data_IF_017051801734
#
_entry.id   IF_017051801734
#
_cell.length_a   1.000
_cell.length_b   1.000
_cell.length_c   1.000
_cell.angle_alpha   90.00
_cell.angle_beta   90.00
_cell.angle_gamma   90.00
#
_symmetry.space_group_name_H-M   'P 1'
#
loop_
_entity.id
_entity.type
_entity.pdbx_description
1 polymer ?
#
# COMPACT_ATOMS: atom_id res chain seq x y z
N UNK A 1 -3.13 42.59 -33.87
CA UNK A 1 -2.13 43.58 -33.82
C UNK A 1 -1.96 44.10 -32.45
N UNK A 2 -2.01 44.41 -31.40
CA UNK A 2 -0.68 44.88 -30.52
C UNK A 2 -0.71 44.07 -29.42
N UNK A 3 0.62 43.93 -28.43
CA UNK A 3 1.14 42.87 -27.99
C UNK A 3 1.61 44.22 -26.50
N UNK A 4 1.87 43.82 -25.58
CA UNK A 4 2.86 44.30 -23.91
C UNK A 4 2.42 45.82 -23.44
N UNK A 5 2.03 45.30 -22.23
CA UNK A 5 2.61 45.74 -21.35
C UNK A 5 2.14 46.38 -19.90
N UNK A 6 2.43 44.94 -18.72
CA UNK A 6 2.02 45.22 -17.66
C UNK A 6 3.67 44.70 -17.01
N UNK A 7 4.30 45.71 -16.24
CA UNK A 7 5.21 45.49 -15.98
C UNK A 7 5.96 46.62 -14.76
N UNK A 8 5.61 46.64 -13.95
CA UNK A 8 5.67 48.24 -13.41
C UNK A 8 5.61 48.30 -12.11
N UNK A 9 6.13 47.08 -11.74
CA UNK A 9 5.84 46.59 -9.90
C UNK A 9 7.33 46.36 -9.53
N UNK A 10 8.56 46.66 -10.23
CA UNK A 10 9.48 45.56 -9.76
C UNK A 10 10.79 46.76 -9.94
N UNK A 11 11.00 48.29 -10.11
CA UNK A 11 11.83 48.91 -10.25
C UNK A 11 12.08 49.77 -8.80
N UNK A 12 11.19 49.89 -7.82
CA UNK A 12 11.23 50.69 -7.15
C UNK A 12 12.51 50.39 -5.85
N UNK A 13 13.54 49.18 -6.42
CA UNK A 13 14.27 49.30 -5.23
C UNK A 13 16.02 49.06 -5.30
N UNK A 14 16.10 49.54 -6.01
CA UNK A 14 17.23 49.17 -6.90
C UNK A 14 18.50 50.42 -6.60
N UNK A 15 17.34 51.94 -7.15
CA UNK A 15 18.40 53.16 -6.65
C UNK A 15 18.54 53.90 -5.75
N UNK A 16 18.88 52.83 -4.60
CA UNK A 16 19.90 53.92 -3.45
C UNK A 16 20.91 53.32 -2.60
N UNK A 17 21.72 52.53 -3.57
CA UNK A 17 23.26 52.34 -3.01
C UNK A 17 23.95 52.08 -3.94
N UNK A 18 24.68 53.08 -4.46
CA UNK A 18 26.03 53.54 -5.76
C UNK A 18 26.78 54.17 -4.56
N UNK A 19 27.54 53.43 -4.02
CA UNK A 19 28.68 53.67 -3.31
C UNK A 19 29.88 52.16 -3.67
N UNK A 20 31.04 53.10 -4.41
CA UNK A 20 32.13 52.37 -5.38
C UNK A 20 32.89 51.42 -4.13
N UNK A 21 33.13 51.67 -2.67
CA UNK A 21 33.88 51.14 -2.06
C UNK A 21 33.09 49.77 -1.61
N UNK A 22 31.81 49.83 -1.79
CA UNK A 22 31.57 48.47 -1.27
C UNK A 22 31.12 46.93 -1.64
N UNK A 23 31.43 46.97 -3.43
CA UNK A 23 31.52 46.01 -4.18
C UNK A 23 31.38 44.37 -3.84
N UNK A 24 32.71 44.17 -2.90
CA UNK A 24 33.27 43.07 -2.94
C UNK A 24 32.04 42.46 -1.93
N UNK A 25 31.55 43.02 -1.33
CA UNK A 25 30.59 42.71 0.17
C UNK A 25 29.21 42.30 -0.46
N UNK A 26 28.84 42.98 -1.54
CA UNK A 26 27.37 42.77 -2.43
C UNK A 26 27.49 41.25 -2.82
N UNK A 27 28.49 41.13 -3.59
CA UNK A 27 28.47 39.94 -3.98
C UNK A 27 28.40 38.68 -3.18
N UNK A 28 28.93 38.80 -2.52
CA UNK A 28 29.10 37.57 -1.20
C UNK A 28 27.67 37.33 -1.00
N UNK A 29 26.80 38.68 -0.41
CA UNK A 29 25.83 38.75 0.09
C UNK A 29 24.77 38.12 -0.79
N UNK A 30 24.77 38.11 -2.20
CA UNK A 30 23.83 37.46 -3.35
C UNK A 30 24.44 36.10 -3.57
N UNK A 31 25.78 35.69 -3.59
CA UNK A 31 25.77 34.52 -4.28
C UNK A 31 25.95 33.71 -3.45
N UNK A 32 25.82 33.66 -2.18
CA UNK A 32 26.15 32.94 -1.19
C UNK A 32 24.60 32.17 -1.17
N UNK A 33 23.87 32.98 -0.80
CA UNK A 33 22.24 32.34 -0.56
C UNK A 33 21.93 31.60 -2.20
N UNK A 34 22.40 31.90 -3.47
CA UNK A 34 22.13 31.36 -4.62
C UNK A 34 22.76 29.99 -4.51
N UNK A 35 23.99 29.99 -3.88
CA UNK A 35 24.98 28.94 -4.23
C UNK A 35 23.84 27.87 -3.31
N UNK A 36 23.43 28.02 -2.02
CA UNK A 36 23.28 27.32 -0.67
C UNK A 36 21.53 26.58 -1.64
N UNK A 37 21.26 27.53 -2.53
CA UNK A 37 19.10 27.14 -3.40
C UNK A 37 20.11 25.62 -4.24
N UNK A 38 21.18 26.13 -4.87
CA UNK A 38 21.61 25.08 -6.51
C UNK A 38 21.49 23.97 -5.59
N UNK A 39 22.68 24.06 -4.24
CA UNK A 39 23.06 23.21 -3.58
C UNK A 39 22.10 22.17 -3.11
N UNK A 40 21.35 22.86 -2.80
CA UNK A 40 19.61 22.33 -2.21
C UNK A 40 19.09 21.61 -3.24
N UNK A 41 18.75 22.19 -3.83
CA UNK A 41 18.23 21.87 -5.36
C UNK A 41 18.56 20.27 -5.71
N UNK A 42 19.97 20.25 -6.03
CA UNK A 42 20.68 19.35 -6.50
C UNK A 42 20.65 18.27 -5.42
N UNK A 43 20.59 18.67 -4.44
CA UNK A 43 20.66 17.54 -3.07
C UNK A 43 19.02 16.48 -3.13
N UNK A 44 18.06 17.59 -3.25
CA UNK A 44 16.79 17.23 -3.15
C UNK A 44 16.59 16.26 -4.65
N UNK A 45 16.93 16.64 -5.62
CA UNK A 45 17.11 15.49 -6.82
C UNK A 45 17.81 14.03 -6.42
N UNK A 46 18.90 14.34 -5.80
CA UNK A 46 19.68 13.08 -5.62
C UNK A 46 18.80 12.11 -4.92
N UNK A 47 17.96 13.07 -3.55
CA UNK A 47 17.64 12.15 -2.73
C UNK A 47 16.04 11.34 -3.40
N UNK A 48 14.92 11.98 -4.07
CA UNK A 48 14.66 11.69 -4.77
C UNK A 48 14.60 10.61 -6.48
N UNK A 49 16.13 10.59 -6.61
CA UNK A 49 16.53 9.82 -7.87
C UNK A 49 16.49 8.59 -6.94
N UNK A 50 17.01 8.25 -5.58
CA UNK A 50 18.01 7.55 -4.74
C UNK A 50 16.36 6.92 -4.40
N UNK A 51 15.67 7.73 -3.76
CA UNK A 51 13.96 7.19 -3.24
C UNK A 51 13.07 6.22 -4.26
N UNK A 52 12.89 6.79 -5.63
CA UNK A 52 12.24 6.77 -6.43
C UNK A 52 13.06 5.61 -7.13
N UNK A 53 14.13 5.13 -7.20
CA UNK A 53 14.60 3.47 -7.69
C UNK A 53 14.87 2.71 -6.87
N UNK A 54 15.01 3.07 -5.63
CA UNK A 54 14.61 1.91 -4.72
C UNK A 54 13.10 1.28 -4.45
N UNK A 55 12.11 2.59 -4.40
CA UNK A 55 10.66 2.39 -4.42
C UNK A 55 10.31 1.34 -5.54
N UNK A 56 10.68 1.81 -6.92
CA UNK A 56 10.89 0.72 -7.93
C UNK A 56 10.92 -0.90 -7.79
N UNK A 57 12.13 -0.63 -7.02
CA UNK A 57 12.87 -2.18 -6.50
C UNK A 57 12.01 -2.60 -5.56
N UNK A 58 11.74 -1.90 -5.06
CA UNK A 58 11.00 -2.18 -3.41
C UNK A 58 9.51 -2.65 -4.62
N UNK A 59 8.96 -2.15 -4.78
CA UNK A 59 7.62 -2.47 -5.83
C UNK A 59 7.82 -3.81 -6.77
N UNK A 60 8.91 -3.89 -7.41
CA UNK A 60 9.31 -5.47 -7.87
C UNK A 60 9.52 -6.36 -7.12
N UNK A 61 10.21 -6.30 -6.02
CA UNK A 61 10.09 -7.51 -5.34
C UNK A 61 9.15 -7.88 -4.32
N UNK A 62 8.25 -6.97 -4.40
CA UNK A 62 6.67 -7.13 -3.98
C UNK A 62 5.96 -7.94 -5.03
N UNK A 63 5.82 -7.70 -6.13
CA UNK A 63 5.32 -8.14 -7.29
C UNK A 63 5.88 -9.80 -7.13
N UNK A 64 6.86 -10.05 -7.45
CA UNK A 64 7.56 -11.12 -7.47
C UNK A 64 7.08 -11.88 -6.05
N UNK A 65 6.79 -11.34 -4.91
CA UNK A 65 6.25 -12.23 -4.00
C UNK A 65 7.48 -12.46 -2.79
N UNK A 66 8.95 -11.69 -2.92
CA UNK A 66 9.79 -11.56 -2.11
C UNK A 66 10.01 -10.37 -1.22
N UNK A 67 8.85 -10.53 0.01
CA UNK A 67 8.70 -9.47 1.11
C UNK A 67 9.48 -9.13 2.10
N UNK A 68 10.67 -10.41 2.18
CA UNK A 68 11.26 -10.03 3.04
C UNK A 68 12.45 -8.98 2.37
N UNK A 69 12.88 -9.34 1.38
CA UNK A 69 13.64 -8.48 0.28
C UNK A 69 12.88 -6.96 -0.08
N UNK A 70 11.81 -7.10 -0.90
CA UNK A 70 10.59 -5.69 -0.78
C UNK A 70 10.84 -5.12 0.88
N UNK A 71 11.10 -5.27 1.87
CA UNK A 71 11.02 -4.44 2.92
C UNK A 71 11.88 -3.83 3.25
N UNK A 72 13.14 -4.91 2.91
CA UNK A 72 14.62 -3.80 3.58
C UNK A 72 14.43 -2.64 2.18
N UNK A 73 14.36 -2.96 1.21
CA UNK A 73 14.77 -2.46 0.10
C UNK A 73 13.63 -0.62 0.24
N UNK A 74 12.58 -1.25 0.76
CA UNK A 74 11.36 -0.16 1.39
C UNK A 74 11.80 0.90 2.69
N UNK A 75 12.32 -0.03 3.53
CA UNK A 75 12.76 0.49 4.65
C UNK A 75 14.05 1.58 4.39
N UNK A 76 14.93 1.36 3.22
CA UNK A 76 16.03 1.51 2.37
C UNK A 76 15.37 3.10 1.89
N UNK A 77 14.21 2.98 0.80
CA UNK A 77 13.99 4.38 0.61
C UNK A 77 13.40 5.07 1.52
N UNK A 78 12.55 4.97 2.28
CA UNK A 78 11.87 5.87 3.60
C UNK A 78 12.81 6.26 4.31
N UNK A 79 14.05 5.97 4.22
CA UNK A 79 15.40 6.35 4.40
C UNK A 79 15.85 7.81 3.55
N UNK A 80 15.74 8.05 2.52
CA UNK A 80 15.38 8.54 1.06
C UNK A 80 14.43 9.57 1.05
N UNK A 81 13.52 9.27 1.25
CA UNK A 81 12.14 10.16 1.73
C UNK A 81 12.12 11.28 1.79
N UNK A 82 11.75 12.48 1.09
CA UNK A 82 12.06 13.87 1.71
C UNK A 82 10.57 14.68 1.73
N UNK A 83 9.84 14.29 0.61
CA UNK A 83 8.67 14.90 0.26
C UNK A 83 7.76 14.01 1.11
N UNK A 84 5.97 14.61 1.48
CA UNK A 84 5.23 13.98 2.22
C UNK A 84 4.45 12.54 0.99
N UNK A 85 4.75 13.12 -0.32
CA UNK A 85 4.30 11.75 -1.15
C UNK A 85 5.16 10.49 -1.17
N UNK A 86 6.30 10.54 -1.30
CA UNK A 86 7.10 9.83 -1.03
C UNK A 86 7.34 9.15 0.25
N UNK A 87 6.83 9.84 1.30
CA UNK A 87 6.57 8.43 2.86
C UNK A 87 5.24 7.97 2.51
N UNK A 88 4.30 8.89 2.16
CA UNK A 88 2.40 8.33 1.74
C UNK A 88 3.13 7.13 1.33
N UNK A 89 3.82 6.80 -0.19
CA UNK A 89 3.66 5.29 -0.74
C UNK A 89 4.79 4.76 -0.38
N UNK A 90 5.65 5.08 0.07
CA UNK A 90 6.82 3.86 0.73
C UNK A 90 5.70 3.30 2.11
N UNK A 91 5.12 4.32 2.73
CA UNK A 91 4.24 3.97 4.01
C UNK A 91 3.49 2.80 3.94
N UNK A 92 2.47 2.70 2.76
CA UNK A 92 1.57 2.27 1.89
C UNK A 92 2.40 0.39 1.33
N UNK A 93 3.46 0.26 0.90
CA UNK A 93 4.46 -0.54 0.46
C UNK A 93 4.14 -1.00 2.10
N UNK A 94 5.01 -0.42 2.69
CA UNK A 94 5.56 -1.64 4.23
C UNK A 94 4.18 -1.74 4.94
N UNK A 95 3.68 -1.07 5.30
CA UNK A 95 2.23 -1.80 5.64
C UNK A 95 1.78 -3.26 5.02
N UNK A 96 1.89 -2.88 4.03
CA UNK A 96 1.27 -3.79 2.89
C UNK A 96 2.20 -5.29 3.00
N UNK A 97 3.14 -5.06 2.62
CA UNK A 97 4.21 -5.78 3.01
C UNK A 97 3.74 -6.61 4.40
N UNK A 98 4.15 -5.82 5.79
CA UNK A 98 3.31 -6.39 6.93
C UNK A 98 2.40 -6.97 6.98
N UNK A 99 1.04 -7.01 5.98
CA UNK A 99 -0.18 -7.64 6.21
C UNK A 99 0.36 -8.94 5.64
N UNK A 100 1.11 -9.15 4.58
CA UNK A 100 1.42 -10.34 3.87
C UNK A 100 2.58 -11.25 4.39
N UNK A 101 3.32 -10.44 5.18
CA UNK A 101 4.31 -11.31 6.06
C UNK A 101 3.17 -11.96 7.69
N UNK A 102 1.87 -11.44 7.58
CA UNK A 102 0.98 -11.46 8.59
C UNK A 102 1.39 -11.00 9.74
N UNK A 103 2.31 -10.08 10.09
CA UNK A 103 2.29 -8.98 10.85
C UNK A 103 0.90 -7.86 11.24
N UNK A 104 -0.14 -8.28 11.49
CA UNK A 104 -1.60 -7.97 11.06
C UNK A 104 -1.59 -6.64 11.85
N UNK A 105 -1.36 -6.81 13.27
CA UNK A 105 -1.27 -5.16 14.32
C UNK A 105 0.05 -4.34 13.74
N UNK A 106 0.70 -4.93 13.49
CA UNK A 106 1.89 -3.47 12.94
C UNK A 106 1.43 -2.99 11.47
N UNK A 107 0.71 -4.07 10.75
CA UNK A 107 0.09 -3.33 9.57
C UNK A 107 -0.97 -2.13 9.96
N UNK A 108 -1.69 -2.90 11.09
CA UNK A 108 -2.83 -2.14 11.32
C UNK A 108 -2.74 -0.56 11.61
N UNK A 109 -1.65 -0.74 12.89
CA UNK A 109 -1.13 0.71 13.09
C UNK A 109 -0.37 1.41 12.27
N UNK A 110 0.24 0.98 11.44
CA UNK A 110 0.95 1.48 10.50
C UNK A 110 -0.15 2.74 9.26
N UNK A 111 -1.05 1.36 8.80
CA UNK A 111 -2.28 2.08 7.59
C UNK A 111 -3.41 2.94 8.44
N UNK A 112 -3.72 2.71 10.14
CA UNK A 112 -4.53 3.66 10.77
C UNK A 112 -3.72 5.09 10.49
N UNK A 113 -2.33 5.16 11.07
CA UNK A 113 -1.58 6.04 11.35
C UNK A 113 -1.78 6.97 9.13
N UNK A 114 -1.25 6.33 8.65
CA UNK A 114 -1.77 6.42 7.23
C UNK A 114 -2.90 7.45 6.95
N UNK A 115 -3.88 6.56 7.15
CA UNK A 115 -5.30 6.50 6.73
C UNK A 115 -5.87 8.03 7.44
N UNK A 116 -5.66 8.56 8.25
CA UNK A 116 -5.59 9.72 9.05
C UNK A 116 -4.56 10.91 9.18
N UNK A 117 -3.74 10.30 8.10
CA UNK A 117 -2.21 11.96 7.93
C UNK A 117 -3.53 12.34 6.56
N UNK A 118 -3.41 13.74 6.85
CA UNK A 118 -3.52 14.92 6.09
C UNK A 118 -3.38 14.47 4.84
N UNK A 119 -1.80 14.66 4.67
CA UNK A 119 -1.02 14.56 3.57
C UNK A 119 -1.11 13.28 2.48
N UNK A 120 -2.00 11.87 2.70
CA UNK A 120 -2.58 10.87 2.44
C UNK A 120 -2.91 11.37 1.10
N UNK A 121 -3.78 12.48 1.35
CA UNK A 121 -4.77 13.15 0.42
C UNK A 121 -3.60 13.68 -1.18
N UNK A 122 -2.37 13.75 -0.65
CA UNK A 122 -1.43 14.02 -1.86
C UNK A 122 -1.08 12.97 -2.98
N UNK A 123 -1.35 12.11 -2.50
CA UNK A 123 -0.93 10.73 -3.59
C UNK A 123 -2.57 9.84 -3.40
N UNK A 124 -3.54 9.98 -4.16
CA UNK A 124 -5.12 10.07 -4.51
C UNK A 124 -5.11 8.28 -4.33
N UNK A 125 -3.79 7.73 -4.72
CA UNK A 125 -4.22 6.13 -4.84
C UNK A 125 -3.91 5.50 -3.60
N UNK A 126 -3.16 5.85 -2.78
CA UNK A 126 -2.84 5.30 -1.46
C UNK A 126 -4.27 6.27 -0.41
N UNK A 127 -4.61 7.13 -0.79
CA UNK A 127 -5.99 7.71 -0.13
C UNK A 127 -6.88 6.70 -0.15
N UNK A 128 -6.87 6.48 -1.36
CA UNK A 128 -7.99 5.10 -1.43
C UNK A 128 -7.45 3.86 -1.17
N UNK A 129 -6.60 3.16 -1.15
CA UNK A 129 -6.26 2.05 -0.93
C UNK A 129 -5.57 2.02 0.51
N UNK A 130 -5.08 2.76 1.31
CA UNK A 130 -4.86 2.59 2.87
C UNK A 130 -6.05 2.23 3.80
N UNK A 131 -7.50 2.77 3.48
CA UNK A 131 -8.49 2.84 4.69
C UNK A 131 -8.96 1.03 3.79
N UNK A 132 -8.61 0.90 2.15
CA UNK A 132 -9.03 -0.80 2.38
C UNK A 132 -8.04 -1.86 3.23
N UNK A 133 -7.08 -1.83 2.78
CA UNK A 133 -6.07 -2.37 3.55
C UNK A 133 -6.05 -2.79 5.04
N UNK A 134 -6.60 -1.32 5.55
CA UNK A 134 -6.49 -0.99 7.11
C UNK A 134 -8.08 -2.19 7.82
N UNK A 135 -9.21 -2.36 6.86
CA UNK A 135 -10.31 -2.92 6.62
C UNK A 135 -9.77 -4.62 6.87
N UNK A 136 -8.88 -4.87 5.89
CA UNK A 136 -8.60 -5.99 5.70
C UNK A 136 -7.94 -6.54 7.61
N UNK A 137 -6.84 -5.94 7.78
CA UNK A 137 -6.18 -6.20 8.57
C UNK A 137 -7.27 -6.23 10.35
N UNK A 138 -8.41 -5.40 10.31
CA UNK A 138 -9.44 -5.23 10.94
C UNK A 138 -10.28 -6.54 11.39
N UNK A 139 -10.58 -6.41 9.80
CA UNK A 139 -11.46 -8.37 9.69
C UNK A 139 -10.51 -9.58 10.12
N UNK A 140 -9.19 -9.37 9.78
CA UNK A 140 -8.45 -10.88 10.55
C UNK A 140 -8.28 -10.79 11.75
N UNK A 141 -8.68 -9.27 12.13
CA UNK A 141 -8.59 -9.72 13.75
C UNK A 141 -9.90 -9.75 14.64
N UNK A 142 -11.41 -9.87 13.72
CA UNK A 142 -12.16 -9.92 13.89
C UNK A 142 -13.08 -8.26 14.19
N UNK A 143 -12.96 -7.54 14.50
CA UNK A 143 -13.34 -6.29 14.76
C UNK A 143 -14.01 -5.58 12.86
N UNK A 144 -15.23 -6.73 13.31
CA UNK A 144 -16.06 -6.61 11.54
C UNK A 144 -16.68 -5.38 11.90
N UNK A 145 -17.20 -4.32 12.94
CA UNK A 145 -17.71 -3.05 13.13
C UNK A 145 -16.87 -2.22 12.22
N UNK A 146 -15.34 -1.97 12.95
CA UNK A 146 -14.89 -1.11 12.68
C UNK A 146 -14.32 -1.29 10.89
N UNK A 147 -13.92 -2.65 11.03
CA UNK A 147 -13.52 -3.41 9.33
C UNK A 147 -14.52 -2.79 8.32
N UNK A 148 -16.02 -2.61 8.48
CA UNK A 148 -17.10 -1.61 7.94
C UNK A 148 -16.99 -0.56 7.51
N UNK A 149 -16.81 0.28 9.06
CA UNK A 149 -16.15 1.61 8.53
C UNK A 149 -14.94 2.15 7.67
N UNK A 150 -13.80 1.17 7.75
CA UNK A 150 -13.07 1.46 6.98
C UNK A 150 -12.97 1.42 5.53
N UNK A 151 -13.69 0.21 5.14
CA UNK A 151 -14.29 -0.31 3.74
C UNK A 151 -15.37 0.96 3.20
N UNK A 152 -16.19 1.16 4.24
CA UNK A 152 -17.10 2.35 3.49
C UNK A 152 -16.07 3.82 3.44
N UNK A 153 -15.64 4.25 4.11
CA UNK A 153 -14.01 4.76 3.82
C UNK A 153 -13.68 4.96 2.47
N UNK A 154 -12.93 3.60 2.17
CA UNK A 154 -11.99 3.10 1.04
C UNK A 154 -13.20 3.60 -0.12
N UNK A 155 -14.15 2.98 0.18
CA UNK A 155 -15.12 3.42 -0.94
C UNK A 155 -15.51 4.58 -1.24
N UNK A 156 -15.95 5.97 -0.62
CA UNK A 156 -15.72 7.16 -0.21
C UNK A 156 -15.10 8.15 -1.35
N UNK A 157 -13.42 6.90 -1.31
CA UNK A 157 -12.35 7.89 -1.78
C UNK A 157 -11.79 7.09 -2.93
N UNK A 158 -12.77 5.99 -3.65
CA UNK A 158 -12.33 5.43 -4.66
C UNK A 158 -13.06 6.19 -6.07
N UNK A 159 -11.91 6.14 -6.98
CA UNK A 159 -12.53 6.95 -8.12
C UNK A 159 -13.52 5.98 -8.73
N UNK A 160 -14.55 6.67 -9.21
CA UNK A 160 -15.12 5.57 -10.39
C UNK A 160 -14.39 5.37 -11.36
N UNK A 161 -14.73 3.79 -11.63
CA UNK A 161 -14.19 2.72 -13.06
C UNK A 161 -12.76 2.83 -12.22
N UNK A 162 -12.34 2.77 -10.73
CA UNK A 162 -10.64 1.93 -10.82
C UNK A 162 -11.24 0.68 -10.27
N UNK A 163 -10.92 -0.48 -10.87
CA UNK A 163 -11.17 -1.51 -11.10
C UNK A 163 -9.82 -2.41 -10.04
N UNK A 164 -9.84 -1.87 -8.92
CA UNK A 164 -9.31 -2.41 -8.07
C UNK A 164 -10.45 -3.31 -6.72
N UNK A 165 -9.44 -4.77 -6.68
CA UNK A 165 -9.54 -5.62 -6.14
C UNK A 165 -9.96 -5.21 -4.47
N UNK A 166 -10.45 -5.42 -3.60
CA UNK A 166 -10.48 -5.01 -1.90
C UNK A 166 -10.21 -6.28 -1.34
N UNK A 167 -9.54 -6.42 -0.64
CA UNK A 167 -9.09 -7.09 0.39
C UNK A 167 -10.05 -7.30 2.05
N UNK A 168 -10.36 -6.07 2.05
CA UNK A 168 -10.91 -5.82 2.97
C UNK A 168 -12.63 -6.23 2.83
N UNK A 169 -12.87 -5.71 1.80
CA UNK A 169 -14.47 -6.51 1.68
C UNK A 169 -14.19 -8.12 1.56
N UNK A 170 -13.31 -8.67 0.69
CA UNK A 170 -13.20 -9.68 0.84
C UNK A 170 -13.34 -10.88 2.39
N UNK A 171 -12.29 -9.98 2.67
CA UNK A 171 -12.41 -11.00 4.71
C UNK A 171 -13.90 -10.47 5.02
N UNK A 172 -14.41 -9.14 4.95
CA UNK A 172 -15.56 -8.86 5.94
C UNK A 172 -16.15 -10.24 5.85
N UNK A 173 -16.89 -10.18 4.19
CA UNK A 173 -17.74 -11.71 3.46
C UNK A 173 -17.25 -12.46 4.30
N UNK A 174 -16.24 -13.22 3.80
CA UNK A 174 -15.66 -14.38 4.87
C UNK A 174 -15.99 -14.61 5.87
N UNK A 175 -15.87 -13.31 7.06
CA UNK A 175 -15.86 -13.51 8.36
C UNK A 175 -17.12 -13.48 8.79
N UNK A 176 -18.09 -12.81 7.91
CA UNK A 176 -19.96 -13.41 8.03
C UNK A 176 -20.20 -14.33 7.64
N UNK A 177 -19.93 -15.20 6.51
CA UNK A 177 -19.88 -16.43 6.41
C UNK A 177 -20.57 -16.29 4.91
N UNK A 178 -20.87 -15.10 4.40
CA UNK A 178 -21.26 -14.82 3.28
C UNK A 178 -20.57 -15.57 2.14
N UNK A 179 -20.01 -16.81 2.53
CA UNK A 179 -18.98 -17.58 1.28
C UNK A 179 -19.45 -17.18 -0.06
N UNK A 180 -21.18 -17.60 0.03
CA UNK A 180 -21.71 -17.41 -2.11
C UNK A 180 -20.97 -16.05 -2.34
N UNK A 181 -21.41 -15.04 -1.66
CA UNK A 181 -20.92 -13.38 -2.13
C UNK A 181 -19.01 -13.25 -2.57
N UNK A 182 -18.40 -14.28 -1.30
CA UNK A 182 -17.06 -14.22 -1.83
C UNK A 182 -16.65 -14.72 -3.07
N UNK A 183 -17.21 -15.71 -3.34
CA UNK A 183 -17.21 -16.62 -4.39
C UNK A 183 -17.26 -15.58 -5.97
N UNK A 184 -18.42 -15.29 -5.88
CA UNK A 184 -18.98 -14.31 -6.75
C UNK A 184 -18.03 -13.39 -7.23
N UNK A 185 -17.46 -12.39 -6.02
CA UNK A 185 -16.57 -11.37 -6.14
C UNK A 185 -14.84 -11.75 -6.51
N UNK A 186 -14.99 -12.84 -6.34
CA UNK A 186 -13.61 -13.06 -6.88
C UNK A 186 -13.56 -13.62 -8.12
N UNK A 187 -14.87 -14.02 -8.71
CA UNK A 187 -14.84 -14.68 -10.04
C UNK A 187 -15.34 -13.83 -10.77
N UNK A 188 -15.81 -12.88 -10.56
CA UNK A 188 -16.49 -11.65 -11.54
C UNK A 188 -14.97 -10.47 -11.46
N UNK A 189 -13.93 -10.64 -10.48
CA UNK A 189 -13.01 -10.26 -10.49
C UNK A 189 -11.74 -10.79 -11.13
N UNK A 190 -12.05 -11.79 -11.85
CA UNK A 190 -10.88 -12.93 -12.04
C UNK A 190 -9.85 -12.17 -12.97
N UNK A 191 -9.89 -11.37 -13.72
CA UNK A 191 -9.20 -10.41 -14.82
C UNK A 191 -8.12 -9.76 -13.25
N UNK A 192 -8.50 -9.11 -13.08
CA UNK A 192 -8.18 -8.18 -11.23
C UNK A 192 -7.18 -8.68 -10.90
N UNK A 193 -7.53 -10.33 -10.66
CA UNK A 193 -6.81 -11.14 -9.55
C UNK A 193 -5.68 -11.28 -10.60
N UNK A 194 -5.85 -11.94 -11.78
CA UNK A 194 -5.03 -12.54 -12.63
C UNK A 194 -3.84 -11.43 -12.78
N UNK A 195 -4.09 -10.12 -12.68
CA UNK A 195 -3.34 -8.94 -12.64
C UNK A 195 -2.53 -8.79 -11.80
N UNK A 196 -3.00 -9.32 -10.32
CA UNK A 196 -2.22 -8.99 -8.93
C UNK A 196 -1.43 -9.43 -8.58
N UNK A 197 -0.78 -9.26 -7.75
CA UNK A 197 0.90 -9.57 -7.28
C UNK A 197 0.84 -11.32 -6.83
N UNK A 198 1.95 -11.64 -7.03
CA UNK A 198 1.79 -13.03 -7.13
C UNK A 198 1.48 -13.37 -5.79
N UNK A 199 1.97 -12.55 -4.56
CA UNK A 199 1.50 -13.15 -3.40
C UNK A 199 -0.42 -12.85 -3.08
N UNK A 200 -0.86 -12.02 -3.20
CA UNK A 200 -2.11 -11.41 -3.40
C UNK A 200 -2.77 -12.99 -4.29
N UNK A 201 -2.10 -13.08 -5.50
CA UNK A 201 -2.95 -14.12 -6.43
C UNK A 201 -3.11 -15.49 -5.00
N UNK A 202 -1.94 -15.62 -4.40
CA UNK A 202 -1.97 -17.16 -3.39
C UNK A 202 -2.86 -16.46 -2.67
N UNK A 203 -2.75 -15.64 -2.15
CA UNK A 203 -3.82 -15.50 -1.00
C UNK A 203 -5.62 -15.42 -1.46
N UNK A 204 -5.42 -14.76 -2.36
CA UNK A 204 -7.11 -15.05 -2.95
C UNK A 204 -7.52 -16.32 -3.32
N UNK A 205 -6.24 -17.28 -4.12
CA UNK A 205 -6.66 -18.44 -4.07
C UNK A 205 -6.88 -19.35 -2.44
N UNK A 206 -6.21 -19.03 -1.62
CA UNK A 206 -6.67 -19.47 -0.38
C UNK A 206 -8.45 -19.37 0.23
N UNK A 207 -8.35 -18.02 0.00
CA UNK A 207 -9.63 -17.62 0.71
C UNK A 207 -10.47 -18.22 -0.31
N UNK A 208 -10.73 -18.35 -1.21
CA UNK A 208 -11.87 -19.12 -3.03
C UNK A 208 -12.01 -20.01 -2.42
N UNK A 209 -11.13 -21.28 -2.00
CA UNK A 209 -11.22 -22.25 -1.29
C UNK A 209 -11.33 -22.33 -0.29
N UNK A 210 -10.89 -21.74 0.53
CA UNK A 210 -11.68 -21.44 1.77
C UNK A 210 -13.20 -21.82 2.16
N UNK A 211 -13.64 -20.18 1.02
CA UNK A 211 -15.27 -20.01 0.93
C UNK A 211 -15.96 -21.33 0.29
N UNK A 212 -15.17 -21.94 -0.80
CA UNK A 212 -15.62 -23.32 -1.54
C UNK A 212 -16.12 -24.35 -1.19
N UNK A 213 -15.20 -24.79 0.29
CA UNK A 213 -15.26 -25.79 1.34
C UNK A 213 -16.00 -25.29 2.34
N UNK A 214 -16.06 -24.40 2.72
CA UNK A 214 -17.74 -23.93 3.62
C UNK A 214 -18.98 -24.20 3.13
N UNK A 215 -18.80 -23.65 1.62
CA UNK A 215 -20.30 -23.48 0.79
C UNK A 215 -20.45 -25.33 0.55
N UNK A 216 -19.31 -26.37 0.76
CA UNK A 216 -19.43 -27.70 0.18
C UNK A 216 -20.13 -28.45 1.49
N UNK A 217 -19.55 -28.01 2.66
CA UNK A 217 -20.03 -28.24 3.73
C UNK A 217 -21.87 -27.74 4.14
N UNK A 218 -21.96 -26.84 3.62
CA UNK A 218 -23.57 -26.31 4.07
C UNK A 218 -24.25 -27.17 2.92
N UNK A 219 -23.81 -27.24 1.59
CA UNK A 219 -24.63 -27.67 0.60
C UNK A 219 -24.25 -29.41 0.56
N UNK A 220 -23.66 -30.21 0.83
CA UNK A 220 -23.31 -31.53 0.36
C UNK A 220 -22.13 -31.74 -0.55
N UNK A 221 -22.09 -30.74 -1.50
CA UNK A 221 -21.56 -30.73 -2.62
C UNK A 221 -19.49 -31.06 -2.32
N UNK A 222 -18.54 -31.72 -3.31
CA UNK A 222 -18.14 -32.20 -3.54
C UNK A 222 -16.34 -30.97 -3.62
N UNK A 223 -15.62 -30.63 -2.69
CA UNK A 223 -15.34 -29.71 -3.23
C UNK A 223 -13.41 -30.56 -3.99
N UNK A 224 -13.85 -30.17 -5.23
CA UNK A 224 -12.78 -30.96 -6.37
C UNK A 224 -11.62 -30.08 -6.98
N UNK A 225 -12.73 -29.00 -7.68
CA UNK A 225 -12.01 -28.54 -8.89
C UNK A 225 -11.62 -27.21 -8.74
N UNK A 226 -11.89 -26.63 -7.13
CA UNK A 226 -11.65 -25.43 -6.55
C UNK A 226 -10.40 -25.00 -5.83
N UNK A 227 -10.07 -26.47 -5.66
CA UNK A 227 -8.62 -26.29 -4.33
C UNK A 227 -7.62 -26.74 -5.36
N UNK A 228 -7.61 -26.66 -6.72
CA UNK A 228 -6.60 -26.35 -7.93
C UNK A 228 -5.64 -25.04 -7.66
N UNK A 229 -4.64 -25.74 -7.95
CA UNK A 229 -3.43 -24.12 -7.56
C UNK A 229 -3.40 -24.25 -6.10
N UNK A 230 -3.65 -24.65 -4.53
CA UNK A 230 -2.96 -24.60 -3.48
C UNK A 230 -1.75 -25.08 -3.46
N UNK A 231 -1.24 -26.06 -4.30
CA UNK A 231 -0.15 -26.68 -4.67
C UNK A 231 1.37 -26.14 -4.55
N UNK A 232 0.94 -24.57 -5.02
CA UNK A 232 2.47 -23.33 -5.23
C UNK A 232 2.36 -23.08 -3.73
N UNK A 233 1.65 -23.32 -2.73
CA UNK A 233 1.18 -22.74 -1.33
C UNK A 233 2.59 -23.81 -0.54
N UNK A 234 3.27 -22.85 0.18
CA UNK A 234 3.98 -23.34 1.13
C UNK A 234 3.61 -23.27 2.30
N UNK A 235 3.33 -24.53 3.33
CA UNK A 235 2.91 -24.92 4.29
C UNK A 235 3.34 -23.23 5.58
N UNK A 236 2.90 -22.84 6.41
CA UNK A 236 3.22 -22.38 7.03
C UNK A 236 2.66 -20.50 6.02
N UNK A 237 2.44 -20.01 5.13
CA UNK A 237 2.66 -19.35 3.96
C UNK A 237 1.72 -18.27 4.84
N UNK A 238 0.58 -18.86 5.26
CA UNK A 238 -0.67 -18.03 4.95
C UNK A 238 -0.99 -18.62 6.63
N UNK A 239 -0.31 -18.73 7.66
CA UNK A 239 -0.68 -19.40 8.57
C UNK A 239 -1.75 -18.32 9.96
N UNK A 240 -0.90 -16.62 9.15
CA UNK A 240 -1.64 -16.18 9.88
C UNK A 240 -3.04 -15.69 9.58
N UNK A 241 -3.35 -16.00 8.93
CA UNK A 241 -5.57 -16.17 8.56
C UNK A 241 -5.96 -17.21 9.04
N UNK A 242 -5.38 -18.36 10.00
CA UNK A 242 -6.21 -18.82 10.72
C UNK A 242 -6.07 -18.23 12.44
N UNK A 243 -4.85 -17.27 13.04
CA UNK A 243 -4.70 -16.81 14.38
C UNK A 243 -5.55 -16.21 15.01
N UNK A 244 -6.31 -15.72 14.35
CA UNK A 244 -7.63 -14.93 14.96
C UNK A 244 -9.07 -15.45 14.57
N UNK A 245 -9.14 -16.86 13.70
CA UNK A 245 -10.18 -17.55 12.91
C UNK A 245 -9.97 -19.15 13.19
N UNK A 246 -10.74 -19.41 14.11
CA UNK A 246 -11.01 -20.79 14.28
C UNK A 246 -11.16 -21.74 12.91
N UNK A 247 -12.14 -21.21 11.75
CA UNK A 247 -12.72 -21.57 11.44
C UNK A 247 -11.75 -22.15 9.90
N UNK A 248 -10.94 -20.55 9.79
CA UNK A 248 -9.77 -20.58 8.82
C UNK A 248 -8.88 -21.44 9.21
N UNK A 249 -8.38 -21.83 10.36
CA UNK A 249 -7.50 -22.41 10.99
C UNK A 249 -7.58 -23.87 10.72
N UNK A 250 -9.06 -24.32 10.56
CA UNK A 250 -9.01 -25.84 11.18
C UNK A 250 -9.35 -26.33 9.05
N UNK A 251 -9.37 -25.07 8.24
CA UNK A 251 -9.24 -25.12 7.33
C UNK A 251 -7.95 -25.54 6.52
N UNK A 252 -7.21 -24.61 7.07
CA UNK A 252 -5.43 -24.38 6.39
C UNK A 252 -5.11 -25.92 7.11
N UNK A 253 -5.01 -26.48 8.38
CA UNK A 253 -4.73 -27.76 8.78
C UNK A 253 -5.48 -28.98 8.08
N UNK A 254 -6.66 -28.46 8.12
CA UNK A 254 -7.07 -29.96 6.92
C UNK A 254 -6.48 -30.18 5.47
N UNK A 255 -5.71 -29.38 4.85
CA UNK A 255 -4.90 -28.94 3.63
C UNK A 255 -3.36 -28.66 4.27
N UNK A 256 -2.99 -29.38 5.41
CA UNK A 256 -1.77 -29.27 4.89
C UNK A 256 -0.96 -28.19 4.70
N UNK A 257 -1.90 -26.63 4.73
CA UNK A 257 -1.50 -25.31 4.83
C UNK A 257 -0.70 -24.83 6.11
N UNK A 258 -1.24 -25.06 7.05
CA UNK A 258 -0.81 -24.65 8.90
C UNK A 258 0.77 -24.98 8.91
N UNK A 259 1.36 -24.36 9.35
CA UNK A 259 2.77 -24.82 9.79
C UNK A 259 2.84 -26.48 10.13
N UNK A 260 4.10 -26.68 9.57
CA UNK A 260 4.38 -28.36 10.13
C UNK A 260 4.65 -27.95 11.86
N UNK A 261 4.08 -28.59 12.71
CA UNK A 261 4.58 -28.76 13.71
C UNK A 261 5.67 -28.92 14.01
N UNK A 262 6.59 -28.31 14.25
CA UNK A 262 8.26 -29.13 14.57
C UNK A 262 8.19 -30.33 15.33
N UNK A 263 8.48 -31.39 14.27
CA UNK A 263 8.46 -32.85 15.28
C UNK A 263 9.59 -32.84 15.74
#
# INVERSE_FOLDING_TARGET
MVVIAVAAGAIGVVAYAWEPEGRAMGWVRTASPLLILVAFERYRRWRFQKWAVLSEQGAALLEAGDLGAARRVLEEAEGYAFRAPEHVLTRLHLGYCALLEGQVDSARSALLALSRWWRTKEVPEVYAAAPDILAACLALQGDLVEARHWLEEAHRRRRPGAANFSFGEVFILCREERYGAVVRLLDDGLDATAKSLVHSRKLLGVVRAFAWDALAMEGGGTPGEELKGLEAIQPGEFSYLGARWPRMEAFLRARGLSEKEAA
#
